data_IF_805598477446
#
_entry.id   IF_805598477446
#
_cell.length_a   1.000
_cell.length_b   1.000
_cell.length_c   1.000
_cell.angle_alpha   90.00
_cell.angle_beta   90.00
_cell.angle_gamma   90.00
#
_symmetry.space_group_name_H-M   'P 1'
#
loop_
_entity.id
_entity.type
_entity.pdbx_description
1 polymer ?
#
# COMPACT_ATOMS: atom_id res chain seq x y z
N UNK A 1 16.58 -8.49 29.16
CA UNK A 1 16.00 -9.57 28.53
C UNK A 1 15.87 -9.20 27.09
N UNK A 2 16.45 -9.40 25.52
CA UNK A 2 15.54 -9.31 24.83
C UNK A 2 15.02 -10.49 24.06
N UNK A 3 13.93 -9.92 23.49
CA UNK A 3 12.76 -10.46 22.70
C UNK A 3 13.75 -10.79 21.07
N UNK A 4 14.69 -11.65 21.18
CA UNK A 4 15.47 -11.68 19.58
C UNK A 4 14.14 -12.30 18.97
N UNK A 5 13.81 -11.82 17.63
CA UNK A 5 12.54 -11.92 16.68
C UNK A 5 13.54 -12.41 16.01
N UNK A 6 13.54 -13.71 15.60
CA UNK A 6 14.12 -14.07 14.44
C UNK A 6 13.44 -13.96 13.34
N UNK A 7 13.72 -12.64 12.30
CA UNK A 7 13.28 -12.76 11.10
C UNK A 7 13.37 -13.92 10.49
N UNK A 8 12.14 -14.36 9.84
CA UNK A 8 12.47 -15.16 8.91
C UNK A 8 12.75 -14.47 7.71
N UNK A 9 14.49 -14.41 7.19
CA UNK A 9 14.39 -13.88 5.90
C UNK A 9 13.22 -14.40 4.46
N UNK A 10 12.46 -13.15 4.26
CA UNK A 10 11.94 -13.15 3.19
C UNK A 10 10.17 -12.80 3.10
N UNK A 11 10.04 -12.70 4.59
CA UNK A 11 8.44 -12.49 5.23
C UNK A 11 8.24 -11.27 5.75
N UNK A 12 7.65 -10.26 4.57
CA UNK A 12 7.47 -8.47 5.11
C UNK A 12 6.17 -8.76 6.10
N UNK A 13 6.27 -8.69 7.46
CA UNK A 13 5.66 -8.64 8.42
C UNK A 13 5.02 -7.21 8.53
N UNK A 14 3.36 -7.17 7.98
CA UNK A 14 3.24 -5.78 8.20
C UNK A 14 2.98 -5.02 9.45
N UNK A 15 3.53 -4.06 9.12
CA UNK A 15 3.78 -2.42 10.42
C UNK A 15 2.04 -1.93 10.47
N UNK A 16 1.97 -2.11 12.02
CA UNK A 16 0.52 -1.32 12.33
C UNK A 16 0.90 0.39 11.94
N UNK A 17 -0.22 0.79 11.23
CA UNK A 17 -0.62 2.26 10.59
C UNK A 17 -1.59 2.74 11.01
N UNK A 18 -0.99 3.67 11.74
CA UNK A 18 -2.35 4.72 12.79
C UNK A 18 -1.62 6.11 11.98
N UNK A 19 -0.54 6.50 11.34
CA UNK A 19 -0.44 8.20 11.11
C UNK A 19 0.27 7.73 10.01
N UNK A 20 0.74 8.41 8.99
CA UNK A 20 1.46 8.41 6.96
C UNK A 20 1.79 9.80 7.45
N UNK A 21 3.41 9.98 7.59
CA UNK A 21 3.09 11.53 7.24
C UNK A 21 4.50 11.08 6.24
N UNK A 22 4.48 12.05 4.68
CA UNK A 22 5.85 11.75 3.99
C UNK A 22 5.38 13.28 3.11
N UNK A 23 6.17 12.84 2.10
CA UNK A 23 6.24 13.78 0.93
C UNK A 23 4.76 14.11 0.11
N UNK A 24 4.13 14.55 0.02
CA UNK A 24 3.05 15.11 -1.00
C UNK A 24 3.31 14.90 -2.48
N UNK A 25 3.14 13.65 -3.54
CA UNK A 25 3.00 13.33 -4.52
C UNK A 25 2.18 13.53 -5.04
N UNK A 26 2.33 14.72 -6.32
CA UNK A 26 1.10 15.15 -7.19
C UNK A 26 1.16 14.09 -8.30
N UNK A 27 0.63 12.87 -9.09
CA UNK A 27 0.42 12.19 -9.75
C UNK A 27 -1.17 12.29 -10.16
N UNK A 28 -1.33 13.75 -11.34
CA UNK A 28 -2.50 14.61 -12.22
C UNK A 28 -2.92 13.71 -12.81
N UNK A 29 -3.31 12.54 -12.79
CA UNK A 29 -3.59 11.64 -13.66
C UNK A 29 -4.83 10.56 -13.39
N UNK A 30 -5.96 10.53 -14.08
CA UNK A 30 -7.12 9.46 -13.83
C UNK A 30 -6.75 8.76 -15.02
N UNK A 31 -7.55 7.52 -14.32
CA UNK A 31 -7.60 6.08 -14.95
C UNK A 31 -6.58 5.43 -15.59
N UNK A 32 -5.47 5.55 -14.10
CA UNK A 32 -4.03 4.71 -13.94
C UNK A 32 -4.56 3.18 -13.96
N UNK A 33 -4.34 2.16 -15.10
CA UNK A 33 -4.50 0.91 -14.60
C UNK A 33 -2.88 0.27 -14.14
N UNK A 34 -2.99 -0.61 -13.64
CA UNK A 34 -2.08 -1.59 -13.05
C UNK A 34 -1.42 -1.75 -14.03
N UNK A 35 -1.03 -1.62 -15.31
CA UNK A 35 0.26 -2.14 -16.63
C UNK A 35 0.81 -0.90 -16.29
N UNK A 36 -0.16 0.43 -16.22
CA UNK A 36 0.51 1.91 -16.45
C UNK A 36 1.86 1.95 -14.97
N UNK A 37 1.28 1.15 -14.19
CA UNK A 37 1.92 1.12 -12.68
C UNK A 37 2.88 0.34 -12.32
N UNK A 38 3.13 -0.97 -13.23
CA UNK A 38 3.90 -2.21 -13.15
C UNK A 38 3.48 -2.73 -14.82
N UNK A 39 4.32 -2.34 -15.54
CA UNK A 39 4.48 -3.37 -16.68
C UNK A 39 4.49 -4.93 -16.24
N UNK A 40 4.19 -5.51 -17.06
CA UNK A 40 3.90 -7.00 -17.62
C UNK A 40 4.63 -8.10 -17.15
N UNK A 41 6.00 -7.19 -18.09
CA UNK A 41 7.39 -7.76 -18.19
C UNK A 41 8.18 -7.84 -16.63
N UNK A 42 7.78 -7.42 -15.24
CA UNK A 42 8.04 -7.02 -14.05
C UNK A 42 7.79 -8.24 -13.20
N UNK A 43 6.46 -8.60 -13.74
CA UNK A 43 5.72 -10.14 -12.99
C UNK A 43 6.32 -11.19 -13.18
N UNK A 44 7.85 -11.35 -13.80
CA UNK A 44 8.30 -12.90 -13.90
C UNK A 44 9.43 -12.68 -12.77
N UNK A 45 9.56 -11.57 -11.88
CA UNK A 45 9.91 -11.59 -11.17
C UNK A 45 9.26 -12.13 -9.46
N UNK A 46 10.59 -13.67 -8.69
CA UNK A 46 9.74 -14.04 -8.15
C UNK A 46 10.19 -13.48 -6.76
N UNK A 47 10.53 -12.37 -6.28
CA UNK A 47 10.72 -12.12 -5.18
C UNK A 47 9.23 -11.10 -4.58
N UNK A 48 9.10 -10.84 -3.35
CA UNK A 48 8.08 -9.81 -3.28
C UNK A 48 8.73 -8.29 -2.95
N UNK A 49 9.59 -7.83 -3.13
CA UNK A 49 10.53 -7.00 -3.14
C UNK A 49 11.43 -6.39 -3.64
N UNK A 50 11.71 -5.38 -4.22
CA UNK A 50 12.92 -4.90 -5.09
C UNK A 50 11.98 -4.27 -6.81
N UNK A 51 11.05 -4.20 -6.72
CA UNK A 51 9.97 -3.38 -7.55
C UNK A 51 10.20 -1.78 -7.86
N UNK A 52 10.65 -1.22 -6.87
CA UNK A 52 11.13 0.37 -6.72
C UNK A 52 11.56 0.82 -7.97
N UNK A 53 11.88 0.24 -8.86
CA UNK A 53 12.69 0.30 -10.48
C UNK A 53 11.47 0.12 -11.57
N UNK A 54 10.50 -0.90 -11.05
CA UNK A 54 9.28 -0.97 -11.79
C UNK A 54 8.04 -0.35 -11.87
N UNK A 55 7.85 0.84 -10.80
CA UNK A 55 7.03 1.60 -10.46
C UNK A 55 7.07 2.44 -11.89
N UNK A 56 5.97 2.83 -12.49
CA UNK A 56 5.43 3.98 -13.35
C UNK A 56 6.70 3.65 -14.36
N UNK A 57 7.39 2.32 -15.02
CA UNK A 57 8.49 2.48 -15.83
C UNK A 57 8.11 2.87 -16.95
N UNK A 58 7.73 3.23 -17.71
CA UNK A 58 7.20 3.44 -18.75
C UNK A 58 6.96 5.41 -18.94
N UNK A 59 6.12 5.85 -17.81
CA UNK A 59 6.28 7.07 -17.76
C UNK A 59 7.83 7.81 -16.92
N UNK A 60 8.17 7.14 -16.42
CA UNK A 60 9.47 7.34 -15.84
C UNK A 60 11.02 7.33 -17.59
N UNK A 61 10.27 7.14 -17.99
CA UNK A 61 11.37 7.25 -19.19
C UNK A 61 11.45 8.79 -19.48
N UNK A 62 10.54 9.32 -19.34
CA UNK A 62 10.41 10.86 -19.20
C UNK A 62 11.09 11.53 -17.86
N UNK A 63 12.17 12.14 -18.38
CA UNK A 63 12.67 13.30 -17.55
C UNK A 63 11.97 13.93 -16.50
N UNK A 64 11.03 14.43 -17.07
CA UNK A 64 9.79 15.64 -16.17
C UNK A 64 8.95 14.84 -15.52
N UNK A 65 9.00 13.48 -15.67
CA UNK A 65 7.91 12.95 -14.86
C UNK A 65 7.81 13.34 -13.23
N UNK A 66 7.02 13.35 -12.44
CA UNK A 66 6.52 13.49 -11.69
C UNK A 66 7.72 12.76 -9.80
N UNK A 67 7.52 11.84 -10.17
CA UNK A 67 8.21 11.07 -9.30
C UNK A 67 9.94 10.67 -9.44
N UNK A 68 10.38 11.46 -10.85
CA UNK A 68 11.79 11.71 -11.04
C UNK A 68 12.46 13.09 -10.63
N UNK A 69 11.48 13.99 -10.27
CA UNK A 69 11.80 15.18 -9.61
C UNK A 69 12.38 14.81 -7.92
N UNK A 70 13.32 15.23 -7.40
CA UNK A 70 14.84 15.09 -6.68
C UNK A 70 13.58 15.25 -5.15
N UNK A 71 12.90 16.09 -5.16
CA UNK A 71 11.86 16.41 -4.07
C UNK A 71 10.64 15.76 -4.08
N UNK A 72 10.24 14.27 -4.78
CA UNK A 72 9.29 13.83 -4.52
C UNK A 72 10.01 11.92 -4.89
N UNK A 73 11.48 11.77 -4.97
CA UNK A 73 12.08 10.82 -5.19
C UNK A 73 12.11 9.67 -3.95
N UNK A 74 11.85 10.33 -2.55
CA UNK A 74 11.68 9.52 -1.79
C UNK A 74 10.26 8.59 -1.42
N UNK A 75 9.23 8.72 -2.31
CA UNK A 75 7.86 8.85 -2.03
C UNK A 75 7.13 9.11 -0.79
N UNK A 76 5.93 8.91 -0.70
CA UNK A 76 5.88 9.75 1.24
C UNK A 76 4.22 8.62 0.62
N UNK A 77 3.35 10.40 0.40
CA UNK A 77 2.16 9.70 0.15
C UNK A 77 1.51 10.30 -1.82
N UNK A 78 0.99 9.51 -2.00
CA UNK A 78 0.75 9.63 -3.37
C UNK A 78 -0.98 10.42 -3.79
N UNK A 79 -1.10 11.39 -4.49
CA UNK A 79 -2.31 11.57 -4.78
C UNK A 79 -2.70 12.02 -6.11
N UNK A 80 -3.69 10.97 -6.43
CA UNK A 80 -3.90 10.66 -7.55
C UNK A 80 -5.45 11.22 -8.50
N UNK A 81 -5.43 11.39 -9.47
CA UNK A 81 -6.92 11.72 -10.27
C UNK A 81 -7.61 10.22 -9.56
N UNK A 82 -8.94 10.14 -10.35
CA UNK A 82 -9.68 9.41 -10.05
C UNK A 82 -9.51 7.68 -11.16
N UNK A 83 -9.92 6.77 -10.34
CA UNK A 83 -9.82 5.48 -11.35
C UNK A 83 -8.40 4.89 -10.85
N UNK A 84 -8.08 4.70 -9.86
CA UNK A 84 -6.60 4.87 -10.08
C UNK A 84 -6.25 3.21 -9.26
N UNK A 85 -5.26 2.28 -10.04
CA UNK A 85 -5.67 0.88 -9.82
C UNK A 85 -6.18 0.21 -10.67
N UNK A 86 -6.77 0.39 -12.08
CA UNK A 86 -8.16 -0.51 -12.39
C UNK A 86 -6.93 -1.48 -13.28
N UNK A 87 -8.15 -2.49 -14.32
CA UNK A 87 -7.29 -3.01 -14.72
C UNK A 87 -7.25 -4.60 -13.74
N UNK A 88 -6.10 -5.18 -14.24
CA UNK A 88 -5.77 -6.49 -13.69
C UNK A 88 -5.60 -7.09 -12.40
N UNK A 89 -5.82 -7.70 -11.49
CA UNK A 89 -5.39 -8.01 -10.22
C UNK A 89 -3.99 -8.38 -10.12
N UNK A 90 -3.18 -7.10 -9.81
CA UNK A 90 -1.88 -7.51 -9.44
C UNK A 90 -1.22 -6.86 -8.15
N UNK A 91 -1.23 -7.63 -7.49
CA UNK A 91 -0.63 -6.93 -5.83
C UNK A 91 0.60 -6.21 -6.04
N UNK A 92 1.54 -6.83 -7.06
CA UNK A 92 3.15 -6.61 -7.50
C UNK A 92 2.75 -4.47 -7.65
N UNK A 93 2.02 -4.28 -7.83
CA UNK A 93 1.75 -2.45 -8.41
C UNK A 93 1.63 -2.06 -6.85
N UNK A 94 0.76 -2.94 -5.76
CA UNK A 94 1.26 -2.43 -4.36
C UNK A 94 2.53 -2.60 -3.99
N UNK A 95 3.01 -3.41 -3.93
CA UNK A 95 4.53 -3.47 -3.75
C UNK A 95 5.73 -2.82 -4.55
N UNK A 96 5.30 -2.33 -5.45
CA UNK A 96 5.94 -1.45 -6.64
C UNK A 96 5.80 0.09 -5.79
N UNK A 97 4.79 0.17 -5.28
CA UNK A 97 4.22 1.74 -4.66
C UNK A 97 4.72 1.28 -3.21
N UNK A 98 5.09 0.39 -2.89
CA UNK A 98 5.58 0.64 -0.84
C UNK A 98 6.97 -0.09 -1.34
N UNK A 99 7.83 -0.38 -2.14
CA UNK A 99 9.01 -0.60 -2.52
C UNK A 99 9.68 0.85 -2.81
N UNK A 100 9.02 1.81 -3.53
CA UNK A 100 9.71 3.07 -4.04
C UNK A 100 9.22 3.80 -3.04
N UNK A 101 8.52 3.75 -1.72
CA UNK A 101 8.30 4.28 -0.45
C UNK A 101 7.16 5.10 -0.17
N UNK A 102 6.05 4.75 -0.98
CA UNK A 102 4.52 5.05 -0.70
C UNK A 102 4.42 4.20 0.08
N UNK A 103 3.40 4.92 1.50
CA UNK A 103 2.56 4.14 2.80
C UNK A 103 1.27 4.42 2.21
N UNK A 104 1.10 5.67 1.43
CA UNK A 104 -0.38 6.00 1.59
C UNK A 104 -0.86 6.76 -0.08
N UNK A 105 -1.70 6.42 -0.60
CA UNK A 105 -2.09 6.51 -1.91
C UNK A 105 -3.86 7.35 -1.52
N UNK A 106 -3.91 8.58 -2.15
CA UNK A 106 -5.22 9.54 -1.90
C UNK A 106 -5.67 9.43 -3.16
N UNK A 107 -6.81 9.64 -3.84
CA UNK A 107 -7.62 9.01 -4.80
C UNK A 107 -9.01 9.31 -4.54
N UNK A 108 -9.61 10.34 -5.50
CA UNK A 108 -11.06 10.05 -5.68
C UNK A 108 -12.08 8.52 -5.99
N UNK A 109 -11.51 7.54 -6.38
CA UNK A 109 -11.86 6.03 -6.91
C UNK A 109 -10.70 5.39 -7.34
N UNK A 110 -10.90 4.66 -6.70
CA UNK A 110 -9.86 3.16 -6.68
C UNK A 110 -10.58 1.97 -7.66
N UNK A 111 -9.88 1.22 -8.26
CA UNK A 111 -9.99 0.04 -8.33
C UNK A 111 -10.20 -1.27 -7.64
N UNK A 112 -11.53 -1.84 -7.35
CA UNK A 112 -11.67 -2.18 -5.99
C UNK A 112 -10.64 -3.26 -6.04
N UNK A 113 -10.16 -4.18 -6.93
CA UNK A 113 -8.66 -5.10 -6.45
C UNK A 113 -7.60 -4.53 -5.80
N UNK A 114 -7.70 -2.99 -6.21
CA UNK A 114 -6.13 -2.83 -5.98
C UNK A 114 -6.29 -2.28 -4.64
N UNK A 115 -7.56 -1.67 -4.40
CA UNK A 115 -8.06 -1.28 -2.65
C UNK A 115 -7.92 -2.14 -1.55
N UNK A 116 -7.90 -3.19 -2.32
CA UNK A 116 -8.44 -4.60 -1.34
C UNK A 116 -7.22 -5.11 -1.21
N UNK A 117 -6.44 -5.26 -2.36
CA UNK A 117 -4.90 -5.60 -2.20
C UNK A 117 -3.71 -4.67 -1.25
N UNK A 118 -4.25 -2.92 -1.55
CA UNK A 118 -3.22 -2.80 -0.87
C UNK A 118 -3.80 -2.48 0.66
N UNK A 119 -4.65 -2.70 1.37
CA UNK A 119 -4.91 -2.95 2.79
C UNK A 119 -4.31 -4.50 2.90
N UNK A 120 -4.20 -5.53 2.42
CA UNK A 120 -3.63 -6.62 2.61
C UNK A 120 -2.53 -6.65 2.90
N UNK A 121 -1.68 -5.18 1.47
CA UNK A 121 -0.18 -5.37 2.14
C UNK A 121 0.38 -4.17 2.90
N UNK A 122 -0.06 -3.49 3.85
CA UNK A 122 -0.23 -2.68 4.10
C UNK A 122 0.30 -1.01 3.88
N UNK A 123 -0.79 -0.47 2.89
CA UNK A 123 -0.63 0.63 1.76
C UNK A 123 -1.75 1.39 1.69
N UNK A 124 -1.91 2.41 2.93
CA UNK A 124 -3.52 2.83 2.83
C UNK A 124 -3.66 3.51 1.95
N UNK A 125 -4.96 3.27 0.99
CA UNK A 125 -5.96 3.87 0.20
C UNK A 125 -6.83 4.38 0.97
N UNK A 126 -7.01 5.61 1.02
CA UNK A 126 -8.06 6.29 1.20
C UNK A 126 -8.60 7.41 0.28
N UNK A 127 -9.80 7.20 0.31
CA UNK A 127 -10.78 7.92 -1.13
C UNK A 127 -10.78 9.74 -0.33
N UNK A 128 -11.01 10.22 -1.29
CA UNK A 128 -10.78 11.76 -1.07
C UNK A 128 -12.13 12.41 -2.30
N UNK A 129 -12.40 13.51 -2.28
CA UNK A 129 -13.35 14.22 -3.27
C UNK A 129 -12.35 14.55 -3.87
N UNK A 130 -13.32 14.55 -5.44
CA UNK A 130 -12.34 15.10 -6.54
C UNK A 130 -11.88 16.47 -6.59
N UNK A 131 -12.71 17.07 -5.52
CA UNK A 131 -12.11 18.97 -5.17
C UNK A 131 -11.02 18.96 -3.81
N UNK A 132 -11.21 18.08 -3.33
CA UNK A 132 -10.46 17.84 -2.27
C UNK A 132 -9.06 17.78 -2.87
N UNK A 133 -8.73 16.39 -4.19
CA UNK A 133 -7.64 15.91 -4.61
C UNK A 133 -6.84 17.33 -5.39
N UNK A 134 -7.72 17.73 -6.10
CA UNK A 134 -7.83 19.96 -6.81
C UNK A 134 -7.13 20.52 -5.67
N UNK A 135 -7.42 20.92 -4.65
CA UNK A 135 -7.42 21.41 -3.24
C UNK A 135 -5.76 20.97 -3.11
N UNK A 136 -5.69 19.69 -2.82
CA UNK A 136 -4.15 19.09 -2.49
C UNK A 136 -2.67 19.46 -3.56
N UNK A 137 -3.75 19.08 -4.47
CA UNK A 137 -2.27 19.51 -6.32
C UNK A 137 -2.15 20.80 -6.02
N UNK A 138 -3.22 21.99 -6.00
CA UNK A 138 -2.94 23.52 -5.92
C UNK A 138 -2.34 23.53 -4.55
N UNK A 139 -1.90 23.25 -3.67
CA UNK A 139 -0.80 23.47 -2.38
C UNK A 139 0.33 22.49 -2.85
N UNK A 140 0.41 21.90 -3.56
CA UNK A 140 1.37 20.96 -4.00
C UNK A 140 2.36 22.01 -5.19
N UNK A 141 1.71 21.93 -6.07
CA UNK A 141 2.03 22.98 -6.67
C UNK A 141 2.67 24.28 -6.23
N UNK A 142 2.21 24.85 -5.59
CA UNK A 142 2.78 26.16 -4.84
C UNK A 142 4.29 25.86 -4.06
N UNK A 143 3.77 24.60 -3.24
CA UNK A 143 5.32 24.22 -2.55
C UNK A 143 5.79 23.01 -2.94
N UNK A 144 6.33 22.80 -3.74
CA UNK A 144 7.12 21.67 -4.22
C UNK A 144 7.62 20.47 -2.63
N UNK A 145 7.42 19.48 -2.79
CA UNK A 145 8.07 19.08 -1.59
C UNK A 145 7.26 18.72 -0.33
N UNK A 146 6.38 19.72 -0.18
CA UNK A 146 5.02 19.77 1.10
C UNK A 146 5.01 18.61 1.49
N UNK A 147 4.82 18.38 3.04
CA UNK A 147 4.58 17.22 4.06
C UNK A 147 2.82 17.31 4.03
N UNK A 148 2.74 16.04 3.86
CA UNK A 148 1.18 15.71 4.26
C UNK A 148 1.42 14.26 5.31
N UNK A 149 0.17 14.65 6.29
CA UNK A 149 0.13 13.44 7.11
C UNK A 149 -1.31 13.35 7.00
N UNK A 150 -1.50 11.59 7.18
CA UNK A 150 -2.87 11.19 6.78
C UNK A 150 -3.22 10.06 8.50
N UNK A 151 -3.98 10.38 8.72
CA UNK A 151 -4.30 9.75 10.22
C UNK A 151 -5.75 9.01 9.81
N UNK A 152 -5.42 7.75 9.90
CA UNK A 152 -6.16 6.62 10.33
C UNK A 152 -6.75 6.71 11.04
N UNK A 153 -7.02 7.11 12.15
CA UNK A 153 -8.11 7.16 13.62
C UNK A 153 -8.96 8.08 13.07
N UNK A 154 -7.96 9.38 12.58
CA UNK A 154 -9.35 10.57 12.66
C UNK A 154 -9.94 10.69 11.40
N UNK A 155 -9.40 9.61 10.53
CA UNK A 155 -9.79 9.43 9.08
C UNK A 155 -9.42 10.92 7.91
N UNK A 156 -8.76 11.37 8.31
CA UNK A 156 -8.38 12.62 7.99
C UNK A 156 -6.92 12.83 7.01
N UNK A 157 -6.89 13.81 6.30
CA UNK A 157 -5.07 14.23 5.58
C UNK A 157 -5.44 15.87 6.07
N UNK A 158 -3.91 15.82 6.32
CA UNK A 158 -3.50 17.09 7.03
C UNK A 158 -2.33 17.77 6.05
N UNK A 159 -2.62 18.71 5.41
CA UNK A 159 -1.34 19.51 4.50
C UNK A 159 -1.61 21.02 4.54
N UNK A 160 -0.26 21.25 5.16
CA UNK A 160 -0.35 22.95 4.92
C UNK A 160 -1.65 23.33 6.33
N UNK A 161 -2.52 23.91 5.72
CA UNK A 161 -3.50 24.15 6.78
C UNK A 161 -4.81 23.45 6.26
N UNK A 162 -4.61 22.86 5.10
CA UNK A 162 -5.57 21.98 4.71
C UNK A 162 -5.75 20.82 5.41
N UNK A 163 -7.58 20.71 5.99
CA UNK A 163 -7.89 19.29 6.35
C UNK A 163 -8.97 18.62 5.92
N UNK A 164 -9.05 17.13 4.76
CA UNK A 164 -9.24 16.44 4.34
C UNK A 164 -9.72 15.32 4.79
N UNK A 165 -11.24 15.07 4.91
CA UNK A 165 -11.46 14.15 4.95
C UNK A 165 -11.13 12.75 3.97
N UNK A 166 -11.12 11.22 4.48
CA UNK A 166 -11.02 10.41 3.69
C UNK A 166 -12.12 8.95 4.06
N UNK A 167 -12.52 8.56 3.27
CA UNK A 167 -13.28 7.51 3.48
C UNK A 167 -12.05 5.76 3.11
N UNK A 168 -12.32 5.14 4.42
CA UNK A 168 -11.76 3.36 4.09
C UNK A 168 -12.58 2.95 4.59
N UNK A 169 -12.81 1.87 3.98
CA UNK A 169 -13.90 0.60 4.82
C UNK A 169 -13.32 0.16 6.24
N UNK A 170 -13.89 -0.28 7.11
CA UNK A 170 -14.03 -0.85 7.92
C UNK A 170 -12.92 -1.69 8.77
N UNK A 171 -13.08 -2.99 7.90
CA UNK A 171 -12.36 -4.08 8.19
C UNK A 171 -10.98 -3.84 7.42
N UNK A 172 -10.59 -3.16 6.56
CA UNK A 172 -8.99 -2.78 5.75
C UNK A 172 -8.29 -1.91 6.70
N UNK A 173 -8.92 -0.50 7.31
CA UNK A 173 -8.85 -0.23 8.83
C UNK A 173 -8.14 -0.37 9.86
N UNK A 174 -9.25 -1.50 10.27
CA UNK A 174 -8.65 -2.47 11.48
C UNK A 174 -7.32 -3.24 11.27
N UNK A 175 -7.89 -4.10 10.05
CA UNK A 175 -5.85 -4.15 9.37
C UNK A 175 -5.00 -3.76 9.56
N UNK A 176 -5.11 -2.42 8.83
CA UNK A 176 -3.91 -1.88 9.25
C UNK A 176 -3.36 -1.08 10.38
N UNK A 177 -4.64 -0.76 11.49
CA UNK A 177 -4.18 -0.41 12.52
C UNK A 177 -3.67 -1.35 13.88
N UNK A 178 -4.34 -2.91 13.43
CA UNK A 178 -3.09 -4.37 14.02
C UNK A 178 -1.99 -4.63 12.90
N UNK A 179 -2.16 -3.84 11.89
CA UNK A 179 -0.55 -4.95 10.89
C UNK A 179 -0.85 -6.22 11.21
N UNK A 180 -1.96 -6.63 10.40
CA UNK A 180 -2.26 -7.79 10.26
C UNK A 180 -2.60 -8.12 8.95
N UNK A 181 -1.95 -8.58 8.33
CA UNK A 181 -1.85 -9.11 6.98
C UNK A 181 -2.86 -11.05 7.13
N UNK A 182 -2.85 -11.54 6.07
CA UNK A 182 -3.76 -12.72 5.91
C UNK A 182 -3.31 -13.86 6.45
N UNK A 183 -2.07 -14.14 6.72
CA UNK A 183 -1.26 -14.47 7.87
C UNK A 183 -1.33 -14.89 9.38
N UNK A 184 -0.98 -12.99 9.82
CA UNK A 184 -1.58 -12.77 10.95
C UNK A 184 -3.38 -13.15 11.27
N UNK A 185 -3.67 -12.94 10.56
CA UNK A 185 -5.10 -12.83 10.92
C UNK A 185 -5.46 -14.60 11.30
N UNK A 186 -4.78 -15.51 10.95
CA UNK A 186 -4.71 -16.75 10.59
C UNK A 186 -4.26 -17.71 12.27
N UNK A 187 -2.95 -17.11 11.94
CA UNK A 187 -1.95 -17.21 13.29
C UNK A 187 -2.81 -16.24 14.79
N UNK A 188 -4.25 -15.42 14.78
CA UNK A 188 -4.72 -15.05 16.07
C UNK A 188 -5.83 -16.56 16.59
N UNK A 189 -6.09 -17.73 15.74
CA UNK A 189 -6.35 -18.70 15.89
C UNK A 189 -5.67 -19.94 16.30
N UNK A 190 -4.08 -19.80 16.61
CA UNK A 190 -2.92 -20.85 16.55
C UNK A 190 -3.88 -21.74 17.77
N UNK A 191 -4.25 -21.28 18.96
CA UNK A 191 -4.66 -22.21 19.59
C UNK A 191 -5.52 -23.56 19.14
N UNK A 192 -6.97 -23.01 18.87
CA UNK A 192 -7.37 -23.13 18.21
C UNK A 192 -7.55 -24.30 16.71
N UNK A 193 -6.45 -23.91 16.10
CA UNK A 193 -5.88 -24.97 15.01
C UNK A 193 -4.45 -26.04 15.30
N UNK A 194 -4.36 -25.99 16.64
CA UNK A 194 -3.21 -26.61 17.22
C UNK A 194 -4.48 -27.67 17.98
N UNK A 195 -5.11 -27.35 18.63
CA UNK A 195 -6.22 -28.24 18.88
C UNK A 195 -7.53 -29.06 17.92
N UNK A 196 -7.13 -28.10 16.99
CA UNK A 196 -8.29 -29.16 15.75
C UNK A 196 -6.95 -29.98 15.09
N UNK A 197 -5.45 -29.76 14.95
CA UNK A 197 -4.34 -30.49 14.54
C UNK A 197 -4.43 -31.89 15.51
N UNK A 198 -4.32 -31.71 16.51
CA UNK A 198 -4.46 -32.34 17.57
C UNK A 198 -5.51 -34.00 17.60
N UNK A 199 -6.25 -33.50 17.30
CA UNK A 199 -7.56 -34.22 16.79
C UNK A 199 -7.62 -35.08 16.03
N UNK A 200 -6.98 -34.21 14.46
CA UNK A 200 -6.69 -35.20 13.09
C UNK A 200 -6.61 -36.36 13.36
N UNK A 201 -7.28 -37.17 12.52
CA UNK A 201 -7.25 -38.87 12.25
C UNK A 201 -5.83 -39.31 11.81
N UNK A 202 -4.82 -40.15 11.95
CA UNK A 202 -3.77 -39.82 11.79
C UNK A 202 -3.25 -40.20 9.84
N UNK A 203 -4.58 -41.14 9.58
CA UNK A 203 -4.73 -41.74 8.45
C UNK A 203 -4.99 -40.33 6.62
N UNK A 204 -4.99 -39.45 7.64
CA UNK A 204 -5.36 -37.89 6.76
C UNK A 204 -3.98 -37.62 6.55
N UNK A 205 -3.75 -37.15 5.42
CA UNK A 205 -2.45 -36.72 4.42
C UNK A 205 -1.82 -35.99 5.15
N UNK A 206 -0.41 -35.77 6.16
CA UNK A 206 -0.20 -34.50 5.93
C UNK A 206 0.43 -33.47 5.15
N UNK A 207 -0.27 -32.08 5.38
CA UNK A 207 0.41 -31.30 4.08
C UNK A 207 1.76 -30.49 4.17
N UNK A 208 2.54 -30.64 5.37
CA UNK A 208 3.85 -30.11 5.56
C UNK A 208 4.54 -31.46 5.14
N UNK A 209 5.78 -30.78 4.49
CA UNK A 209 6.24 -31.39 3.90
C UNK A 209 7.79 -32.14 5.36
N UNK A 210 7.67 -33.36 5.06
CA UNK A 210 8.52 -33.89 6.27
C UNK A 210 10.05 -33.16 5.86
N UNK A 211 10.51 -32.72 6.82
CA UNK A 211 12.41 -32.40 6.91
C UNK A 211 12.79 -33.56 6.72
#
# INVERSE_FOLDING_TARGET
PGCCRTEREGERVMDKVSVVTGTAVPLQRSNVDTDQIIPAQFLKRVTKTGFDDALFYSWRQDPDFVINRPEYSQGGVLITGADFGTGSSREHAVWALRDFGFNAVLSPRFGDIFRGNSGKQGLLAGQISEDDAKQIWALIDQNPGIKISVDLVERNAVIGNLTVPFEIDDYTRWRLLEGLDDIGLTLRNEAQITEFESRRQSWRPKTLPVK
#
